data_IF_323521627046
#
_entry.id   IF_323521627046
#
_cell.length_a   1.000
_cell.length_b   1.000
_cell.length_c   1.000
_cell.angle_alpha   90.00
_cell.angle_beta   90.00
_cell.angle_gamma   90.00
#
_symmetry.space_group_name_H-M   'P 1'
#
loop_
_entity.id
_entity.type
_entity.pdbx_description
1 polymer ?
#
# COMPACT_ATOMS: atom_id res chain seq x y z
N UNK A 1 33.30 -30.99 21.38
CA UNK A 1 31.84 -31.02 22.29
C UNK A 1 30.62 -30.88 21.02
N UNK A 2 30.02 -31.37 20.93
CA UNK A 2 28.99 -31.84 20.07
C UNK A 2 27.37 -31.29 20.84
N UNK A 3 27.19 -30.01 20.68
CA UNK A 3 25.52 -29.72 21.39
C UNK A 3 24.54 -30.47 20.52
N UNK A 4 23.32 -30.80 21.30
CA UNK A 4 22.09 -31.66 20.67
C UNK A 4 21.20 -30.54 20.65
N UNK A 5 20.77 -29.87 19.86
CA UNK A 5 19.55 -29.23 19.61
C UNK A 5 17.95 -30.29 19.31
N UNK A 6 17.26 -30.17 20.43
CA UNK A 6 16.03 -30.89 19.91
C UNK A 6 14.88 -29.68 19.27
N UNK A 7 14.65 -30.40 18.21
CA UNK A 7 13.92 -29.76 17.03
C UNK A 7 13.51 -30.56 16.00
N UNK A 8 12.00 -31.23 16.28
CA UNK A 8 10.77 -32.03 15.67
C UNK A 8 11.62 -32.32 14.47
N UNK A 9 11.04 -34.17 13.74
CA UNK A 9 11.41 -34.57 12.81
C UNK A 9 10.91 -33.56 11.64
N UNK A 10 11.82 -33.08 10.84
CA UNK A 10 11.40 -32.36 9.18
C UNK A 10 9.73 -33.33 8.80
N UNK A 11 8.68 -32.59 8.38
CA UNK A 11 7.43 -32.82 7.74
C UNK A 11 8.48 -33.74 6.42
N UNK A 12 7.28 -34.60 5.95
CA UNK A 12 7.44 -35.56 4.37
C UNK A 12 7.56 -34.38 3.39
N UNK A 13 7.62 -33.37 3.28
CA UNK A 13 8.01 -32.34 2.15
C UNK A 13 9.47 -32.17 2.41
N UNK A 14 10.80 -32.33 2.15
CA UNK A 14 12.19 -31.87 2.11
C UNK A 14 11.98 -31.54 0.81
N UNK A 15 11.88 -30.40 0.10
CA UNK A 15 11.53 -29.03 -0.24
C UNK A 15 13.29 -28.05 0.08
N UNK A 16 14.51 -28.77 0.09
CA UNK A 16 15.44 -27.62 0.02
C UNK A 16 14.95 -26.58 -1.27
N UNK A 17 15.10 -25.29 -0.61
CA UNK A 17 15.14 -24.18 -1.76
C UNK A 17 15.72 -24.64 -2.84
N UNK A 18 17.06 -25.07 -2.70
CA UNK A 18 18.19 -25.35 -3.38
C UNK A 18 17.74 -26.88 -4.56
N UNK A 19 16.65 -27.92 -4.49
CA UNK A 19 16.86 -29.08 -4.90
C UNK A 19 15.44 -28.79 -5.69
N UNK A 20 15.10 -27.78 -6.28
CA UNK A 20 14.38 -27.17 -7.86
C UNK A 20 15.05 -27.03 -8.60
N UNK A 21 15.01 -27.55 -9.92
CA UNK A 21 15.47 -27.16 -10.90
C UNK A 21 15.14 -25.33 -11.25
N UNK A 22 16.37 -24.45 -10.89
CA UNK A 22 16.50 -23.37 -10.81
C UNK A 22 15.74 -22.47 -11.99
N UNK A 23 14.38 -22.30 -12.12
CA UNK A 23 13.87 -21.45 -13.25
C UNK A 23 14.50 -20.49 -13.70
N UNK A 24 15.29 -20.50 -15.09
CA UNK A 24 15.69 -19.39 -15.49
C UNK A 24 14.35 -18.69 -16.02
N UNK A 25 14.06 -17.76 -15.76
CA UNK A 25 13.03 -16.86 -15.94
C UNK A 25 13.79 -15.92 -16.84
N UNK A 26 12.80 -15.68 -18.33
CA UNK A 26 13.37 -14.24 -18.99
C UNK A 26 11.97 -13.51 -18.58
N UNK A 27 12.68 -12.56 -18.31
CA UNK A 27 12.20 -11.02 -18.44
C UNK A 27 12.48 -10.33 -19.21
N UNK A 28 11.21 -9.58 -19.90
CA UNK A 28 10.93 -8.47 -20.97
C UNK A 28 10.64 -7.10 -20.40
N UNK A 29 11.63 -6.41 -21.16
CA UNK A 29 11.20 -4.80 -20.37
C UNK A 29 11.01 -3.74 -21.13
N UNK A 30 9.58 -3.28 -21.27
CA UNK A 30 9.54 -2.04 -22.10
C UNK A 30 10.39 -1.14 -22.36
N UNK A 31 10.54 -0.63 -23.56
CA UNK A 31 11.42 0.79 -23.60
C UNK A 31 10.32 2.26 -23.88
N UNK A 32 9.68 1.80 -23.34
CA UNK A 32 8.75 2.96 -23.25
C UNK A 32 8.48 3.23 -21.86
N UNK A 33 8.05 2.36 -21.14
CA UNK A 33 7.53 2.49 -19.41
C UNK A 33 8.52 1.99 -18.54
N UNK A 34 9.12 1.00 -19.07
CA UNK A 34 10.19 0.36 -18.32
C UNK A 34 9.82 -1.30 -17.28
N UNK A 35 8.34 -0.90 -17.45
CA UNK A 35 7.66 -2.15 -16.69
C UNK A 35 8.31 -3.90 -16.93
N UNK A 36 8.50 -4.68 -16.29
CA UNK A 36 8.82 -6.19 -16.39
C UNK A 36 7.91 -7.00 -16.26
N UNK A 37 7.86 -8.00 -17.67
CA UNK A 37 6.28 -9.03 -17.89
C UNK A 37 7.76 -10.38 -18.33
N UNK A 38 7.02 -11.40 -17.35
CA UNK A 38 8.00 -12.89 -17.84
C UNK A 38 7.48 -13.58 -18.85
N UNK A 39 6.28 -12.81 -19.56
CA UNK A 39 6.33 -13.45 -21.28
C UNK A 39 6.55 -11.99 -21.86
N UNK A 40 6.35 -12.53 -23.28
CA UNK A 40 6.77 -11.35 -24.46
C UNK A 40 5.16 -11.00 -24.70
N UNK A 41 4.44 -11.83 -24.75
CA UNK A 41 3.40 -11.48 -25.61
C UNK A 41 1.96 -10.45 -24.97
N UNK A 42 2.76 -10.49 -23.37
CA UNK A 42 1.35 -9.43 -22.38
C UNK A 42 2.30 -8.21 -23.18
N UNK A 43 2.82 -7.80 -24.03
CA UNK A 43 3.58 -6.55 -24.43
C UNK A 43 2.69 -6.04 -25.90
N UNK A 44 2.27 -6.95 -26.17
CA UNK A 44 1.14 -6.97 -27.43
C UNK A 44 0.41 -5.95 -27.79
N UNK A 45 -0.41 -5.82 -26.48
CA UNK A 45 -1.08 -3.94 -26.02
C UNK A 45 -0.17 -3.18 -26.22
N UNK A 46 -0.85 -2.33 -26.67
CA UNK A 46 0.30 -0.71 -27.00
C UNK A 46 0.61 -0.53 -25.74
N UNK A 47 1.57 0.07 -25.42
CA UNK A 47 1.89 0.78 -23.92
C UNK A 47 0.95 2.28 -23.55
N UNK A 48 0.03 2.55 -23.52
CA UNK A 48 -0.85 4.03 -23.56
C UNK A 48 -0.12 4.75 -22.45
N UNK A 49 0.80 4.80 -22.16
CA UNK A 49 1.36 5.50 -21.22
C UNK A 49 2.07 7.17 -21.88
N UNK A 50 1.24 8.22 -21.18
CA UNK A 50 1.40 9.21 -21.27
C UNK A 50 2.71 9.58 -20.45
N UNK A 51 3.96 10.05 -21.46
CA UNK A 51 5.29 10.65 -21.10
C UNK A 51 5.05 11.46 -19.89
N UNK A 52 5.67 11.31 -19.03
CA UNK A 52 5.50 12.15 -17.54
C UNK A 52 4.64 11.91 -16.13
N UNK A 53 4.31 10.77 -16.60
CA UNK A 53 3.21 10.07 -15.70
C UNK A 53 4.21 8.93 -14.64
N UNK A 54 4.47 9.23 -13.55
CA UNK A 54 5.52 8.31 -13.14
C UNK A 54 4.64 7.13 -12.55
N UNK A 55 5.21 5.86 -12.68
CA UNK A 55 4.53 4.66 -13.21
C UNK A 55 4.87 3.69 -11.37
N UNK A 56 5.09 4.92 -10.60
CA UNK A 56 4.88 4.17 -9.23
C UNK A 56 4.44 5.13 -8.88
N UNK A 57 2.51 4.78 -8.86
CA UNK A 57 1.70 5.24 -8.08
C UNK A 57 1.35 4.72 -6.46
N UNK A 58 1.01 5.11 -5.80
CA UNK A 58 0.45 4.95 -4.37
C UNK A 58 -0.37 5.07 -4.03
N UNK A 59 -1.22 5.28 -5.43
CA UNK A 59 -2.78 5.88 -5.17
C UNK A 59 -3.16 7.10 -5.79
N UNK A 60 -2.41 7.58 -6.57
CA UNK A 60 -2.10 8.79 -7.02
C UNK A 60 -1.15 9.72 -6.87
N UNK A 61 -0.47 9.65 -6.35
CA UNK A 61 0.77 10.41 -6.58
C UNK A 61 2.24 9.81 -6.98
N UNK A 62 2.99 10.49 -7.10
CA UNK A 62 4.35 10.82 -7.82
C UNK A 62 4.98 10.19 -6.47
N UNK A 63 5.72 8.79 -6.37
CA UNK A 63 6.74 8.58 -5.59
C UNK A 63 8.27 9.29 -5.41
N UNK A 64 8.48 10.03 -6.49
CA UNK A 64 9.72 10.94 -6.49
C UNK A 64 9.32 12.54 -5.68
N UNK A 65 8.03 12.82 -5.73
CA UNK A 65 7.72 13.93 -4.89
C UNK A 65 8.18 13.65 -3.61
N UNK A 66 8.47 14.77 -2.94
CA UNK A 66 9.44 14.81 -1.46
C UNK A 66 8.23 14.37 -0.60
N UNK A 67 6.98 14.89 -0.67
CA UNK A 67 6.44 14.78 0.22
C UNK A 67 5.86 13.20 0.08
N UNK A 68 5.61 13.07 -0.47
CA UNK A 68 5.08 10.88 -0.73
C UNK A 68 6.31 10.40 -0.36
N UNK A 69 7.67 10.91 -0.39
CA UNK A 69 8.71 9.88 -0.09
C UNK A 69 8.83 9.81 1.02
N UNK A 70 8.60 11.15 1.79
CA UNK A 70 8.51 11.50 3.33
C UNK A 70 7.47 11.07 3.64
N UNK A 71 5.96 10.72 3.45
CA UNK A 71 4.76 9.88 3.62
C UNK A 71 4.95 8.79 3.83
N UNK A 72 5.93 8.11 2.85
CA UNK A 72 6.14 6.34 2.81
C UNK A 72 7.43 5.98 4.14
N UNK A 73 8.28 6.89 3.61
CA UNK A 73 9.56 6.36 4.59
C UNK A 73 10.10 6.98 6.21
N UNK A 74 9.21 8.17 6.09
CA UNK A 74 9.81 8.40 7.91
C UNK A 74 8.76 7.66 8.88
N UNK A 75 9.25 7.18 9.89
CA UNK A 75 8.64 6.98 11.41
C UNK A 75 7.29 7.75 11.47
N UNK A 76 6.06 7.51 11.13
CA UNK A 76 5.05 8.06 11.86
C UNK A 76 3.95 7.08 11.67
N UNK A 77 3.28 7.23 13.63
CA UNK A 77 2.22 6.90 13.60
C UNK A 77 0.90 7.35 13.72
N UNK A 78 0.08 6.86 12.65
CA UNK A 78 -1.51 7.38 12.75
C UNK A 78 -2.41 6.83 13.75
N UNK A 79 -3.46 7.08 14.14
CA UNK A 79 -4.04 7.38 14.98
C UNK A 79 -5.78 7.67 15.08
N UNK A 80 -6.39 6.39 15.13
CA UNK A 80 -8.05 6.88 14.76
C UNK A 80 -8.69 6.93 16.59
N UNK A 81 -8.71 8.08 16.76
CA UNK A 81 -9.80 8.54 18.15
C UNK A 81 -10.60 8.30 17.82
N UNK A 82 -11.96 9.11 17.44
CA UNK A 82 -12.99 8.97 17.41
C UNK A 82 -13.91 8.95 16.27
N UNK A 83 -15.03 8.32 15.72
CA UNK A 83 -15.50 7.79 14.76
C UNK A 83 -16.23 9.39 14.09
N UNK A 84 -15.28 9.31 12.43
CA UNK A 84 -15.49 10.47 11.91
C UNK A 84 -14.33 10.90 11.04
N UNK A 85 -14.25 11.84 10.27
CA UNK A 85 -13.17 12.07 9.07
C UNK A 85 -11.74 12.32 9.64
N UNK A 86 -11.17 12.47 11.21
CA UNK A 86 -10.32 13.07 12.13
C UNK A 86 -9.50 11.72 12.17
N UNK A 87 -8.49 12.39 11.89
CA UNK A 87 -6.45 11.38 11.97
C UNK A 87 -5.79 12.08 12.85
N UNK A 88 -5.32 11.31 13.76
CA UNK A 88 -4.15 12.13 14.47
C UNK A 88 -2.78 11.15 14.22
N UNK A 89 -1.47 12.29 13.58
CA UNK A 89 -0.76 11.77 13.37
C UNK A 89 0.85 12.17 13.86
N UNK A 90 1.09 11.29 15.09
CA UNK A 90 2.47 11.16 15.56
C UNK A 90 3.92 11.39 14.63
N UNK A 91 4.27 12.77 14.98
CA UNK A 91 5.58 12.63 13.37
C UNK A 91 6.71 12.15 14.36
N UNK A 92 7.74 11.81 13.38
CA UNK A 92 9.10 11.47 13.67
C UNK A 92 10.01 12.53 14.66
N UNK A 93 9.49 13.79 14.17
CA UNK A 93 9.59 15.04 14.94
C UNK A 93 9.20 14.54 16.65
N UNK A 94 8.07 13.77 16.88
CA UNK A 94 7.37 14.13 18.29
C UNK A 94 6.15 15.08 18.56
N UNK A 95 5.84 15.58 17.63
CA UNK A 95 4.97 16.62 17.46
C UNK A 95 3.34 15.45 16.58
N UNK A 96 2.46 16.12 17.31
CA UNK A 96 1.13 15.16 16.56
C UNK A 96 0.47 16.25 16.24
N UNK A 97 -0.19 15.65 15.02
CA UNK A 97 -0.89 16.83 13.98
C UNK A 97 -1.91 16.22 14.02
N UNK A 98 -3.25 16.48 13.48
CA UNK A 98 -4.71 16.56 13.38
C UNK A 98 -5.14 16.34 11.95
N UNK A 99 -5.11 15.49 11.21
CA UNK A 99 -5.53 15.53 9.96
C UNK A 99 -7.07 14.88 9.95
N UNK A 100 -7.95 16.23 8.71
CA UNK A 100 -9.10 15.80 8.47
C UNK A 100 -9.32 15.44 6.88
N UNK A 101 -10.01 14.55 6.89
CA UNK A 101 -9.73 13.65 5.39
C UNK A 101 -11.06 14.16 4.67
N UNK A 102 -12.29 14.56 5.17
CA UNK A 102 -13.13 15.18 3.99
C UNK A 102 -12.35 16.51 4.01
N UNK A 103 -12.13 17.62 4.72
CA UNK A 103 -11.82 18.60 4.59
C UNK A 103 -10.31 18.78 3.96
N UNK A 104 -9.45 17.41 3.54
CA UNK A 104 -8.41 17.62 3.17
C UNK A 104 -7.83 18.58 3.83
N UNK A 105 -7.23 18.23 5.02
CA UNK A 105 -6.92 20.01 5.71
C UNK A 105 -5.94 18.97 6.51
N UNK A 106 -4.41 19.49 6.94
CA UNK A 106 -4.05 19.03 8.04
C UNK A 106 -3.25 20.25 9.21
N UNK A 107 -3.33 20.26 10.18
CA UNK A 107 -2.59 21.00 11.42
C UNK A 107 -0.97 21.28 11.24
N UNK A 108 -0.57 20.68 10.82
CA UNK A 108 0.88 21.02 10.23
C UNK A 108 1.13 22.33 9.75
N UNK A 109 2.27 22.88 10.15
CA UNK A 109 3.05 23.73 9.39
C UNK A 109 2.79 24.30 7.72
N UNK A 110 3.75 23.23 7.22
CA UNK A 110 3.48 22.58 5.61
C UNK A 110 2.64 23.25 5.37
N UNK A 111 1.08 22.41 5.54
CA UNK A 111 -0.39 22.49 5.35
C UNK A 111 -1.27 23.67 5.57
N UNK A 112 -0.68 24.26 6.83
CA UNK A 112 -1.77 25.75 7.22
C UNK A 112 -0.67 26.85 6.59
N UNK A 113 0.83 26.72 6.17
CA UNK A 113 1.42 27.76 5.46
C UNK A 113 1.09 27.61 4.06
N UNK A 114 1.40 26.60 3.25
CA UNK A 114 0.87 26.23 1.95
C UNK A 114 -0.52 25.78 1.15
N UNK A 115 -1.04 25.68 1.71
CA UNK A 115 -2.48 24.95 1.49
C UNK A 115 -2.08 23.43 0.32
N UNK A 116 -1.25 22.95 0.81
CA UNK A 116 -0.51 21.69 -0.09
C UNK A 116 -1.24 20.23 0.67
N UNK A 117 -1.36 19.53 0.15
CA UNK A 117 -1.23 18.11 0.41
C UNK A 117 0.06 17.24 1.17
N UNK A 118 -0.05 17.98 2.44
CA UNK A 118 1.33 17.52 3.15
C UNK A 118 1.96 16.11 3.56
N UNK A 119 2.76 15.37 3.79
CA UNK A 119 2.59 14.27 4.15
C UNK A 119 2.34 13.41 5.13
N UNK A 120 1.74 14.56 6.17
CA UNK A 120 0.57 14.07 7.32
C UNK A 120 -0.50 13.25 6.52
N UNK A 121 -1.29 14.37 5.74
CA UNK A 121 -2.06 13.52 4.90
C UNK A 121 -2.10 12.92 3.95
N UNK A 122 -0.76 12.48 3.48
CA UNK A 122 -0.30 11.19 2.42
C UNK A 122 -0.59 10.08 3.36
N UNK A 123 -0.05 9.95 4.30
CA UNK A 123 0.52 9.11 4.91
C UNK A 123 -1.07 8.22 5.34
N UNK A 124 -2.01 9.06 6.00
CA UNK A 124 -3.32 8.83 6.35
C UNK A 124 -4.32 8.48 5.56
N UNK A 125 -3.83 8.44 3.90
CA UNK A 125 -4.90 8.67 2.82
C UNK A 125 -3.92 7.03 2.32
N UNK A 126 -3.08 7.21 2.49
CA UNK A 126 -1.95 5.50 2.47
C UNK A 126 -2.61 4.75 2.77
N UNK A 127 -2.33 4.86 4.17
CA UNK A 127 -3.45 3.45 5.36
C UNK A 127 -4.43 3.45 5.04
N UNK A 128 -5.12 4.58 4.98
CA UNK A 128 -6.80 3.78 4.44
C UNK A 128 -6.87 3.41 3.32
N UNK A 129 -5.98 3.09 2.08
CA UNK A 129 -6.14 2.41 0.97
C UNK A 129 -5.72 1.15 1.43
N UNK A 130 -4.70 0.89 2.06
CA UNK A 130 -4.08 -0.29 2.54
C UNK A 130 -4.88 -0.62 3.52
N UNK A 131 -5.88 -0.28 3.83
CA UNK A 131 -7.04 -0.42 5.01
C UNK A 131 -5.98 -1.10 6.46
N UNK A 132 -4.94 -0.78 6.73
CA UNK A 132 -4.40 0.03 8.09
C UNK A 132 -5.11 0.63 9.15
N UNK A 133 -5.96 1.19 8.61
CA UNK A 133 -6.64 2.36 9.00
C UNK A 133 -8.57 1.83 8.98
N UNK A 134 -9.19 2.61 9.84
CA UNK A 134 -10.63 2.35 9.55
C UNK A 134 -10.96 3.53 9.14
N UNK A 135 -11.95 3.11 7.83
CA UNK A 135 -12.77 4.66 7.42
C UNK A 135 -13.64 5.85 8.65
N UNK A 136 -13.90 6.55 8.28
CA UNK A 136 -14.58 7.73 8.67
C UNK A 136 -16.30 7.26 9.55
N UNK A 137 -16.15 6.24 8.85
CA UNK A 137 -17.55 5.10 9.80
C UNK A 137 -17.13 4.39 10.90
N UNK A 138 -16.05 4.25 10.72
CA UNK A 138 -15.63 3.38 12.09
C UNK A 138 -15.14 2.09 11.42
N UNK A 139 -15.46 1.65 10.35
CA UNK A 139 -15.25 0.15 9.74
C UNK A 139 -14.09 0.21 8.85
N UNK A 140 -13.67 -0.80 8.99
CA UNK A 140 -11.98 -1.19 8.12
C UNK A 140 -12.76 -1.40 6.58
N UNK A 141 -12.18 -1.12 5.64
CA UNK A 141 -13.00 -1.28 4.12
C UNK A 141 -12.15 -2.91 3.81
N UNK A 142 -13.46 -3.46 3.47
CA UNK A 142 -13.49 -5.06 3.12
C UNK A 142 -13.41 -5.27 1.66
N UNK A 143 -12.47 -6.47 1.91
CA UNK A 143 -11.96 -6.75 0.20
C UNK A 143 -13.36 -6.43 -0.59
N UNK A 144 -13.32 -5.82 -2.03
CA UNK A 144 -14.33 -5.67 -2.68
C UNK A 144 -14.53 -7.46 -3.31
N UNK A 145 -13.63 -8.42 -3.02
CA UNK A 145 -14.58 -9.70 -3.38
C UNK A 145 -15.35 -10.63 -2.75
N UNK A 146 -15.31 -9.61 -1.71
CA UNK A 146 -16.51 -10.00 -0.16
C UNK A 146 -17.81 -9.75 -0.49
N UNK A 147 -17.87 -8.67 -1.08
CA UNK A 147 -19.25 -7.63 -1.05
C UNK A 147 -19.76 -8.31 -2.52
N UNK A 148 -19.12 -8.84 -3.50
CA UNK A 148 -19.56 -9.71 -4.36
C UNK A 148 -20.36 -11.21 -4.41
N UNK A 149 -19.91 -11.45 -2.79
CA UNK A 149 -20.64 -13.04 -2.13
C UNK A 149 -22.36 -12.32 -1.65
N UNK A 150 -21.97 -11.46 -1.01
CA UNK A 150 -22.96 -11.26 0.21
C UNK A 150 -24.24 -10.65 -1.26
N UNK A 151 -24.09 -9.83 -2.23
CA UNK A 151 -24.95 -9.41 -2.97
C UNK A 151 -25.80 -10.67 -4.14
N UNK A 152 -24.98 -11.79 -4.60
CA UNK A 152 -25.31 -12.86 -4.46
C UNK A 152 -25.84 -14.22 -4.13
N UNK A 153 -25.85 -14.35 -2.18
CA UNK A 153 -26.73 -14.51 -1.34
C UNK A 153 -28.12 -13.92 -1.33
N UNK A 154 -27.94 -12.43 -1.54
CA UNK A 154 -29.67 -12.30 -1.29
C UNK A 154 -30.35 -12.74 -2.51
N UNK A 155 -29.53 -12.67 -3.21
CA UNK A 155 -30.82 -12.86 -4.62
C UNK A 155 -31.45 -14.10 -4.83
N UNK A 156 -30.36 -15.05 -4.39
CA UNK A 156 -31.19 -16.39 -4.03
C UNK A 156 -31.80 -17.48 -3.03
N UNK A 157 -31.96 -16.08 -2.14
CA UNK A 157 -33.01 -16.42 -1.06
C UNK A 157 -34.41 -15.73 -1.24
N UNK A 158 -34.90 -15.29 -1.99
CA UNK A 158 -36.40 -15.01 -2.54
C UNK A 158 -36.42 -15.45 -3.52
#
# INVERSE_FOLDING_TARGET
MTEWLPGSKPTDYDLELSDGDGYRTRFWRCQNCGHERNRRDEFREPCLETPGRPLVSDGGYAVEDSRTWKALTESMTVRFGTVGPRYEVDSSSGNTYEVDIAAGTCSCPDHQQRGVECKHLRRVLFELRTRILPQPDGRFARCAAESRRETKQDRHSR
#
